data_IF_373004100540
#
_entry.id   IF_373004100540
#
_cell.length_a   1.000
_cell.length_b   1.000
_cell.length_c   1.000
_cell.angle_alpha   90.00
_cell.angle_beta   90.00
_cell.angle_gamma   90.00
#
_symmetry.space_group_name_H-M   'P 1'
#
loop_
_entity.id
_entity.type
_entity.pdbx_description
1 polymer ?
#
# COMPACT_ATOMS: atom_id res chain seq x y z
N UNK A 1 -2.41 8.45 -6.35
CA UNK A 1 -3.32 7.95 -7.16
C UNK A 1 -2.94 7.36 -8.62
N UNK A 2 -3.63 5.97 -8.95
CA UNK A 2 -2.83 5.82 -10.23
C UNK A 2 -3.51 6.29 -11.38
N UNK A 3 -2.46 7.26 -12.21
CA UNK A 3 -2.86 7.52 -13.06
C UNK A 3 -3.35 7.01 -14.87
N UNK A 4 -4.09 7.54 -15.71
CA UNK A 4 -4.43 6.74 -17.16
C UNK A 4 -3.76 5.30 -17.72
N UNK A 5 -2.06 6.14 -17.62
CA UNK A 5 -1.46 5.06 -18.28
C UNK A 5 -1.00 4.21 -17.33
N UNK A 6 -1.09 4.06 -15.87
CA UNK A 6 -0.88 3.21 -15.18
C UNK A 6 -2.25 2.15 -15.01
N UNK A 7 -3.73 2.30 -15.83
CA UNK A 7 -4.66 1.40 -15.88
C UNK A 7 -4.41 0.23 -16.57
N UNK A 8 -3.64 0.85 -18.18
CA UNK A 8 -3.48 0.06 -19.55
C UNK A 8 -2.48 -0.48 -18.59
N UNK A 9 -1.59 -0.53 -18.36
CA UNK A 9 -0.22 -0.91 -17.62
C UNK A 9 -0.35 -2.33 -16.74
N UNK A 10 -1.20 -1.88 -15.44
CA UNK A 10 -1.88 -2.78 -15.00
C UNK A 10 -2.81 -3.93 -15.56
N UNK A 11 -3.87 -3.62 -16.28
CA UNK A 11 -4.36 -4.34 -17.16
C UNK A 11 -3.37 -5.48 -17.90
N UNK A 12 -2.32 -5.10 -18.54
CA UNK A 12 -0.95 -5.35 -19.04
C UNK A 12 -0.24 -6.81 -18.05
N UNK A 13 -0.52 -6.48 -16.90
CA UNK A 13 0.18 -7.34 -15.94
C UNK A 13 -1.05 -8.47 -15.76
N UNK A 14 -1.72 -7.75 -16.15
CA UNK A 14 -2.92 -8.95 -16.04
C UNK A 14 -4.25 -8.75 -14.77
N UNK A 15 -3.78 -7.86 -14.04
CA UNK A 15 -5.04 -6.74 -13.24
C UNK A 15 -6.16 -7.14 -14.02
N UNK A 16 -7.42 -7.32 -13.01
CA UNK A 16 -8.41 -7.26 -13.41
C UNK A 16 -9.70 -5.72 -12.96
N UNK A 17 -9.23 -5.81 -11.42
CA UNK A 17 -10.12 -5.20 -11.03
C UNK A 17 -9.00 -4.05 -9.48
N UNK A 18 -9.42 -2.65 -9.68
CA UNK A 18 -8.58 -1.92 -8.68
C UNK A 18 -9.64 -1.47 -7.79
N UNK A 19 -9.45 -1.09 -6.56
CA UNK A 19 -9.74 -0.24 -5.67
C UNK A 19 -9.41 1.45 -5.52
N UNK A 20 -10.52 2.02 -5.26
CA UNK A 20 -9.93 3.41 -4.29
C UNK A 20 -10.51 3.62 -3.00
N UNK A 21 -10.33 5.21 -2.52
CA UNK A 21 -10.86 5.06 -1.30
C UNK A 21 -11.80 6.14 -1.47
N UNK A 22 -12.30 6.73 -2.18
CA UNK A 22 -12.76 7.87 -2.20
C UNK A 22 -13.28 7.95 -4.06
N UNK A 23 -14.49 8.72 -3.95
CA UNK A 23 -14.88 9.41 -5.40
C UNK A 23 -14.57 10.82 -5.74
N UNK A 24 -14.62 11.55 -6.33
CA UNK A 24 -14.42 12.71 -7.06
C UNK A 24 -13.94 13.92 -5.71
N UNK A 25 -11.87 13.78 -5.96
CA UNK A 25 -11.41 14.57 -4.96
C UNK A 25 -10.46 15.27 -5.81
N UNK A 26 -9.69 16.12 -5.28
CA UNK A 26 -8.72 17.07 -5.89
C UNK A 26 -7.32 16.68 -6.85
N UNK A 27 -7.48 15.35 -6.92
CA UNK A 27 -6.40 14.24 -7.43
C UNK A 27 -6.61 12.96 -8.32
N UNK A 28 -8.66 13.03 -8.42
CA UNK A 28 -9.18 12.13 -9.17
C UNK A 28 -10.67 12.39 -9.57
N UNK A 29 -10.50 12.44 -11.08
CA UNK A 29 -11.92 12.53 -11.79
C UNK A 29 -12.26 11.07 -11.70
N UNK A 30 -13.56 10.70 -10.72
CA UNK A 30 -13.85 8.98 -11.02
C UNK A 30 -14.74 9.01 -12.14
N UNK A 31 -15.53 10.00 -13.17
CA UNK A 31 -15.92 9.37 -14.29
C UNK A 31 -14.72 8.87 -15.31
N UNK A 32 -13.46 9.76 -15.76
CA UNK A 32 -12.52 9.59 -16.71
C UNK A 32 -11.68 8.16 -15.97
N UNK A 33 -11.78 7.67 -14.55
CA UNK A 33 -10.90 6.98 -14.35
C UNK A 33 -11.74 5.59 -14.46
N UNK A 34 -12.75 5.62 -14.23
CA UNK A 34 -14.45 4.46 -14.90
C UNK A 34 -14.00 4.05 -15.92
N UNK A 35 -14.30 5.08 -16.82
CA UNK A 35 -14.37 5.03 -18.13
C UNK A 35 -12.86 4.30 -18.94
N UNK A 36 -11.57 4.71 -18.44
CA UNK A 36 -10.53 3.99 -18.40
C UNK A 36 -10.56 2.89 -18.17
N UNK A 37 -11.13 2.27 -17.03
CA UNK A 37 -10.83 1.12 -16.58
C UNK A 37 -11.72 0.52 -17.58
N UNK A 38 -12.66 0.86 -18.09
CA UNK A 38 -13.71 -0.08 -18.99
C UNK A 38 -13.19 0.17 -19.95
N UNK A 39 -12.44 0.81 -20.38
CA UNK A 39 -12.14 0.52 -21.94
C UNK A 39 -10.78 -0.28 -21.67
N UNK A 40 -10.20 -0.71 -20.99
CA UNK A 40 -9.16 -1.78 -20.31
C UNK A 40 -9.75 -3.09 -19.81
N UNK A 41 -11.32 -3.46 -19.80
CA UNK A 41 -11.80 -4.45 -19.23
C UNK A 41 -11.35 -4.63 -17.82
N UNK A 42 -10.93 -3.70 -16.90
CA UNK A 42 -10.90 -3.35 -15.73
C UNK A 42 -11.83 -3.03 -14.95
N UNK A 43 -12.22 -3.29 -14.10
CA UNK A 43 -13.32 -3.34 -12.82
C UNK A 43 -12.96 -1.85 -11.97
N UNK A 44 -13.94 -1.54 -11.48
CA UNK A 44 -13.87 -0.65 -9.92
C UNK A 44 -14.60 -1.05 -9.10
N UNK A 45 -13.38 -1.59 -7.50
CA UNK A 45 -14.33 -1.29 -6.52
C UNK A 45 -13.98 -0.24 -5.86
N UNK A 46 -15.60 0.50 -5.92
CA UNK A 46 -15.26 2.04 -5.50
C UNK A 46 -15.56 2.39 -4.36
N UNK A 47 -14.70 3.36 -3.66
CA UNK A 47 -15.04 3.76 -2.72
C UNK A 47 -15.72 4.45 -2.58
N UNK A 48 -16.52 4.93 -0.95
CA UNK A 48 -17.40 5.96 -0.59
C UNK A 48 -16.75 6.29 0.87
N UNK A 49 -16.39 7.91 0.70
CA UNK A 49 -15.92 8.58 1.93
C UNK A 49 -16.98 8.15 3.46
N UNK A 50 -16.66 7.77 4.23
CA UNK A 50 -17.32 8.24 5.27
C UNK A 50 -15.92 8.65 6.07
N UNK A 51 -15.84 9.50 7.21
CA UNK A 51 -15.12 10.21 8.11
C UNK A 51 -14.62 9.42 8.90
N UNK A 52 -13.89 8.49 9.50
CA UNK A 52 -12.86 7.97 11.06
C UNK A 52 -13.37 8.76 11.95
N UNK A 53 -13.81 8.63 12.93
CA UNK A 53 -13.40 9.17 14.49
C UNK A 53 -12.36 9.77 15.19
N UNK A 54 -11.61 8.99 14.56
CA UNK A 54 -10.29 9.40 14.56
C UNK A 54 -9.72 10.57 13.84
N UNK A 55 -10.52 11.20 12.95
CA UNK A 55 -10.47 12.44 12.08
C UNK A 55 -11.42 13.43 12.50
N UNK A 56 -12.21 13.44 13.97
CA UNK A 56 -13.12 13.92 14.34
C UNK A 56 -14.46 14.13 14.09
N UNK A 57 -14.85 12.70 14.02
CA UNK A 57 -16.15 12.60 13.59
C UNK A 57 -17.03 12.21 14.58
N UNK A 58 -18.34 13.05 14.93
CA UNK A 58 -19.03 12.47 15.78
C UNK A 58 -20.37 11.85 15.54
N UNK A 59 -20.22 10.03 15.89
CA UNK A 59 -21.10 9.21 15.48
C UNK A 59 -22.30 9.20 16.39
N UNK A 60 -22.66 10.52 17.66
CA UNK A 60 -23.42 10.95 18.62
C UNK A 60 -23.99 12.34 17.98
N UNK A 61 -23.55 12.62 16.85
CA UNK A 61 -23.98 13.77 16.11
C UNK A 61 -25.38 13.61 14.98
N UNK A 62 -26.86 13.60 15.06
CA UNK A 62 -27.55 12.90 13.84
C UNK A 62 -27.59 13.76 12.64
N UNK A 63 -26.95 15.26 12.88
CA UNK A 63 -26.88 16.13 11.63
C UNK A 63 -25.86 16.00 10.72
N UNK A 64 -24.80 15.27 11.78
CA UNK A 64 -23.22 15.16 10.78
C UNK A 64 -23.98 14.02 10.11
N UNK A 65 -24.37 12.66 10.70
CA UNK A 65 -24.92 11.45 10.03
C UNK A 65 -25.76 11.66 8.83
N UNK A 66 -26.44 12.37 9.13
CA UNK A 66 -27.40 12.63 7.84
C UNK A 66 -26.92 13.29 6.86
N UNK A 67 -25.84 13.92 7.14
CA UNK A 67 -25.61 14.97 5.86
C UNK A 67 -23.87 14.17 5.32
N UNK A 68 -23.42 12.81 6.14
CA UNK A 68 -22.82 12.38 5.36
C UNK A 68 -23.34 11.51 4.69
N UNK A 69 -24.10 10.71 5.26
CA UNK A 69 -25.35 9.77 4.52
C UNK A 69 -25.74 10.40 3.10
N UNK A 70 -26.31 11.49 3.18
CA UNK A 70 -26.57 12.08 2.08
C UNK A 70 -25.63 12.21 0.73
N UNK A 71 -24.45 12.70 1.24
CA UNK A 71 -23.01 12.89 0.36
C UNK A 71 -22.69 11.72 -0.01
N UNK A 72 -23.09 10.66 0.32
CA UNK A 72 -22.68 9.32 -0.44
C UNK A 72 -23.78 8.71 -1.39
N UNK A 73 -25.33 9.29 -0.70
CA UNK A 73 -25.95 9.22 -1.95
C UNK A 73 -26.08 9.62 -2.82
N UNK A 74 -25.76 11.26 -3.13
CA UNK A 74 -24.91 11.56 -3.87
C UNK A 74 -23.76 10.97 -4.85
N UNK A 75 -22.78 10.47 -4.02
CA UNK A 75 -22.19 9.44 -5.08
C UNK A 75 -22.54 8.36 -5.43
N UNK A 76 -23.22 7.72 -5.08
CA UNK A 76 -23.73 6.13 -5.61
C UNK A 76 -24.83 6.24 -6.54
N UNK A 77 -25.88 7.55 -6.85
CA UNK A 77 -26.49 8.12 -7.80
C UNK A 77 -26.09 8.25 -9.24
N UNK A 78 -24.37 8.84 -8.93
CA UNK A 78 -23.83 9.35 -10.28
C UNK A 78 -22.81 8.13 -10.52
N UNK A 79 -22.97 7.05 -10.03
CA UNK A 79 -21.78 5.97 -10.43
C UNK A 79 -22.75 5.41 -10.26
N UNK A 80 -23.31 4.31 -9.88
CA UNK A 80 -23.98 3.15 -9.96
C UNK A 80 -24.42 2.23 -11.42
N UNK A 81 -24.69 3.54 -11.89
CA UNK A 81 -24.95 2.47 -13.86
C UNK A 81 -23.49 2.31 -14.48
N UNK A 82 -22.43 2.54 -14.50
CA UNK A 82 -21.28 2.83 -14.77
C UNK A 82 -21.13 1.06 -15.24
N UNK A 83 -20.76 0.64 -15.99
CA UNK A 83 -20.28 -0.82 -16.32
C UNK A 83 -18.68 -1.13 -15.65
N UNK A 84 -18.06 0.16 -15.34
CA UNK A 84 -16.95 -0.54 -14.38
C UNK A 84 -17.02 -0.37 -13.08
N UNK A 85 -18.06 -0.47 -12.52
CA UNK A 85 -18.74 -0.36 -11.21
C UNK A 85 -18.39 -1.97 -10.74
N UNK A 86 -17.60 -2.36 -9.69
CA UNK A 86 -17.67 -3.72 -9.22
C UNK A 86 -18.55 -4.24 -8.16
N UNK A 87 -18.53 -3.56 -7.09
CA UNK A 87 -18.75 -3.35 -5.83
C UNK A 87 -18.85 -1.95 -4.99
N UNK A 88 -19.62 -1.77 -3.89
CA UNK A 88 -18.84 -0.82 -2.95
C UNK A 88 -18.52 -0.61 -1.53
N UNK A 89 -17.50 0.24 -1.89
CA UNK A 89 -16.81 0.15 -0.28
C UNK A 89 -17.19 1.54 0.51
N UNK A 90 -17.63 0.82 1.51
CA UNK A 90 -18.60 1.93 2.92
C UNK A 90 -17.18 2.30 3.70
N UNK A 91 -16.55 3.43 3.60
CA UNK A 91 -15.67 3.85 4.81
C UNK A 91 -14.60 3.33 4.18
N UNK A 92 -12.83 3.51 4.95
CA UNK A 92 -11.50 2.62 5.02
C UNK A 92 -10.81 2.64 6.86
N UNK A 93 -10.85 2.00 6.68
CA UNK A 93 -10.65 1.38 8.36
C UNK A 93 -11.30 1.96 9.68
N UNK A 94 -12.77 2.46 9.31
CA UNK A 94 -13.07 2.96 10.48
C UNK A 94 -13.21 2.33 11.69
N UNK A 95 -12.82 1.08 11.98
CA UNK A 95 -12.21 0.45 13.16
C UNK A 95 -10.88 1.24 13.70
N UNK A 96 -10.25 1.90 13.12
CA UNK A 96 -8.86 2.35 13.47
C UNK A 96 -8.43 3.10 14.44
N UNK A 97 -8.70 2.85 16.01
CA UNK A 97 -8.70 3.82 16.78
C UNK A 97 -10.13 4.38 16.95
N UNK A 98 -11.04 3.65 17.05
CA UNK A 98 -12.40 4.01 16.88
C UNK A 98 -13.00 3.85 19.01
N UNK A 99 -13.96 4.51 18.97
CA UNK A 99 -14.46 4.24 20.32
C UNK A 99 -16.03 4.05 20.62
N UNK A 100 -16.74 4.59 19.38
CA UNK A 100 -17.86 4.76 18.91
C UNK A 100 -18.62 3.90 18.37
N UNK A 101 -19.18 2.59 18.77
CA UNK A 101 -19.89 1.40 18.11
C UNK A 101 -20.84 1.92 16.82
N UNK A 102 -21.54 3.15 17.50
CA UNK A 102 -22.15 3.76 16.65
C UNK A 102 -21.94 4.30 14.83
N UNK A 103 -20.70 4.31 14.55
CA UNK A 103 -20.03 3.92 13.39
C UNK A 103 -20.65 3.22 12.57
N UNK A 104 -21.11 1.74 12.98
CA UNK A 104 -21.52 0.40 12.53
C UNK A 104 -22.98 0.95 12.25
N UNK A 105 -23.97 1.26 13.24
CA UNK A 105 -24.78 1.64 12.51
C UNK A 105 -25.01 2.72 11.26
N UNK A 106 -24.16 3.94 11.76
CA UNK A 106 -24.18 4.37 10.31
C UNK A 106 -23.35 4.19 8.94
N UNK A 107 -22.77 2.65 8.71
CA UNK A 107 -22.38 1.81 8.17
C UNK A 107 -23.73 1.39 6.89
N UNK A 108 -24.33 0.49 8.40
CA UNK A 108 -25.74 0.09 7.83
C UNK A 108 -26.55 0.91 7.60
N UNK A 109 -26.92 2.13 8.09
CA UNK A 109 -27.37 2.95 6.77
C UNK A 109 -27.11 2.99 5.80
N UNK A 110 -25.68 3.51 5.10
CA UNK A 110 -25.65 3.30 3.90
C UNK A 110 -25.68 1.86 3.21
N UNK A 111 -25.09 1.22 3.59
CA UNK A 111 -25.34 0.00 2.57
C UNK A 111 -26.80 0.06 2.73
N UNK A 112 -28.05 0.31 3.44
CA UNK A 112 -29.85 -0.12 3.36
C UNK A 112 -29.84 0.94 2.06
N UNK A 113 -29.46 2.46 2.13
CA UNK A 113 -29.46 3.04 1.01
C UNK A 113 -29.33 2.62 -0.17
N UNK A 114 -27.46 2.12 -0.34
CA UNK A 114 -27.00 1.67 -1.27
C UNK A 114 -27.73 0.30 -2.17
N UNK A 115 -27.87 -0.42 -1.20
CA UNK A 115 -29.34 -1.85 -2.24
C UNK A 115 -30.06 -0.92 -2.38
N UNK A 116 -31.22 -0.29 -1.73
CA UNK A 116 -32.51 0.84 -2.59
C UNK A 116 -32.83 1.29 -3.70
N UNK A 117 -31.27 2.08 -3.65
CA UNK A 117 -30.80 2.85 -5.15
C UNK A 117 -30.02 1.99 -6.21
N UNK A 118 -28.64 0.74 -5.71
CA UNK A 118 -28.38 -0.08 -6.60
C UNK A 118 -28.32 -1.71 -6.06
N UNK A 119 -29.98 -1.84 -6.51
CA UNK A 119 -29.77 -3.15 -6.15
C UNK A 119 -28.30 -4.60 -6.79
N UNK A 120 -27.81 -3.94 -7.78
CA UNK A 120 -27.30 -4.91 -8.42
C UNK A 120 -25.45 -5.27 -7.86
N UNK A 121 -24.95 -4.07 -7.20
CA UNK A 121 -23.63 -3.92 -6.51
C UNK A 121 -23.59 -4.52 -4.99
N UNK A 122 -22.89 -5.04 -4.83
CA UNK A 122 -22.49 -5.82 -2.99
C UNK A 122 -22.17 -4.57 -2.51
N UNK A 123 -22.09 -4.36 -1.73
CA UNK A 123 -21.63 -3.39 -0.16
C UNK A 123 -20.45 -3.83 0.87
N UNK A 124 -19.78 -3.76 0.73
CA UNK A 124 -18.96 -3.93 2.09
C UNK A 124 -18.00 -2.61 2.54
N UNK A 125 -17.53 -3.20 3.86
CA UNK A 125 -16.45 -1.79 4.67
C UNK A 125 -15.22 -3.00 5.01
N UNK A 126 -14.36 -1.56 4.55
CA UNK A 126 -13.24 -2.55 5.26
C UNK A 126 -12.56 -2.34 6.45
N UNK A 127 -11.85 -3.24 7.05
CA UNK A 127 -11.11 -2.62 8.23
C UNK A 127 -10.19 -3.16 8.92
N UNK A 128 -9.12 -2.59 9.45
CA UNK A 128 -8.09 -2.80 9.88
C UNK A 128 -7.76 -3.77 10.55
N UNK A 129 -6.95 -4.89 9.91
CA UNK A 129 -7.10 -6.71 10.84
C UNK A 129 -7.82 -6.88 11.05
N UNK A 130 -7.87 -8.14 11.29
CA UNK A 130 -8.75 -9.50 11.23
C UNK A 130 -8.91 -9.12 12.95
N UNK A 131 -10.16 -8.79 13.64
CA UNK A 131 -10.32 -8.54 14.62
C UNK A 131 -12.00 -9.09 15.15
N UNK A 132 -11.82 -10.45 16.16
CA UNK A 132 -13.39 -10.77 15.98
C UNK A 132 -13.91 -10.38 16.80
N UNK A 133 -13.51 -9.42 17.84
CA UNK A 133 -14.78 -8.10 18.35
C UNK A 133 -15.35 -7.26 17.40
N UNK A 134 -14.86 -6.83 16.86
CA UNK A 134 -15.07 -5.92 15.23
C UNK A 134 -16.27 -6.17 14.54
N UNK A 135 -15.36 -7.46 14.11
CA UNK A 135 -16.32 -8.79 13.14
C UNK A 135 -17.67 -9.03 13.61
N UNK A 136 -17.98 -9.04 14.85
CA UNK A 136 -19.12 -9.69 15.84
C UNK A 136 -20.03 -8.18 15.29
N UNK A 137 -18.85 -6.57 15.97
CA UNK A 137 -19.62 -5.66 15.82
C UNK A 137 -20.43 -5.36 14.88
N UNK A 138 -19.96 -5.34 13.76
CA UNK A 138 -20.54 -5.56 12.25
C UNK A 138 -21.65 -6.20 12.12
N UNK A 139 -21.32 -7.60 12.26
CA UNK A 139 -22.64 -8.71 11.97
C UNK A 139 -23.86 -8.01 12.91
N UNK A 140 -23.30 -7.37 14.25
CA UNK A 140 -25.13 -7.13 15.31
C UNK A 140 -25.39 -5.89 14.87
N UNK A 141 -24.37 -5.13 14.00
CA UNK A 141 -24.85 -3.23 13.79
C UNK A 141 -25.02 -3.11 12.37
N UNK A 142 -24.30 -3.60 11.40
CA UNK A 142 -24.61 -3.73 9.89
C UNK A 142 -25.13 -4.49 9.26
N UNK A 143 -26.10 -5.23 9.65
CA UNK A 143 -26.60 -6.40 8.89
C UNK A 143 -27.08 -6.38 7.43
N UNK A 144 -26.82 -5.27 6.72
CA UNK A 144 -26.79 -4.73 5.63
C UNK A 144 -25.60 -4.97 4.45
N UNK A 145 -24.59 -5.01 5.15
CA UNK A 145 -23.48 -5.67 4.56
C UNK A 145 -23.29 -7.01 3.83
N UNK A 146 -22.94 -6.89 2.42
CA UNK A 146 -22.99 -8.48 1.80
C UNK A 146 -21.71 -9.29 2.20
N UNK A 147 -20.30 -8.73 2.85
CA UNK A 147 -19.81 -9.14 3.25
C UNK A 147 -18.89 -8.08 3.78
N UNK A 148 -17.72 -8.97 4.59
CA UNK A 148 -16.79 -8.10 5.45
C UNK A 148 -14.88 -8.18 4.48
N UNK A 149 -14.30 -7.15 4.47
CA UNK A 149 -13.24 -6.81 3.82
C UNK A 149 -12.44 -6.55 5.15
N UNK A 150 -11.07 -7.16 4.80
CA UNK A 150 -10.21 -6.97 5.65
C UNK A 150 -8.89 -6.04 4.61
N UNK A 151 -7.76 -5.39 5.74
CA UNK A 151 -6.79 -4.79 5.25
C UNK A 151 -5.40 -4.94 5.87
N UNK A 152 -4.28 -5.95 5.68
CA UNK A 152 -3.76 -6.54 6.39
C UNK A 152 -2.20 -7.10 5.76
N UNK A 153 -0.97 -6.31 6.65
CA UNK A 153 -0.02 -6.46 5.93
C UNK A 153 0.95 -7.49 6.15
N UNK A 154 1.86 -7.40 7.57
CA UNK A 154 2.83 -8.48 7.77
C UNK A 154 2.18 -9.78 8.74
N UNK A 155 0.90 -8.97 9.93
CA UNK A 155 0.39 -9.78 10.47
C UNK A 155 -0.76 -10.72 9.06
N UNK A 156 -1.09 -10.59 8.29
CA UNK A 156 -1.73 -11.53 7.74
C UNK A 156 -1.44 -12.80 7.20
N UNK A 157 0.01 -13.33 7.64
CA UNK A 157 0.66 -14.55 7.72
C UNK A 157 0.24 -15.40 8.79
N UNK A 158 -0.69 -14.96 10.02
CA UNK A 158 -1.28 -15.13 10.87
C UNK A 158 -3.00 -15.45 11.09
N UNK A 159 -3.08 -14.85 9.64
CA UNK A 159 -4.87 -15.14 8.97
C UNK A 159 -5.28 -16.44 9.00
N UNK A 160 -4.43 -17.71 8.63
CA UNK A 160 -5.28 -18.65 8.39
C UNK A 160 -5.89 -19.25 9.94
N UNK A 161 -4.39 -19.25 11.13
CA UNK A 161 -4.68 -19.45 12.25
C UNK A 161 -6.08 -19.16 13.18
N UNK A 162 -6.16 -17.73 12.87
CA UNK A 162 -6.95 -16.92 13.54
C UNK A 162 -8.51 -17.29 12.88
N UNK A 163 -8.78 -17.67 11.67
CA UNK A 163 -9.66 -18.00 10.81
C UNK A 163 -9.73 -19.39 11.60
N UNK A 164 -9.32 -20.26 11.45
CA UNK A 164 -9.29 -21.77 12.79
C UNK A 164 -9.69 -21.60 13.51
N UNK A 165 -8.66 -20.85 14.76
CA UNK A 165 -9.29 -20.10 16.37
C UNK A 165 -10.52 -19.82 16.46
N UNK A 166 -11.52 -18.83 15.34
CA UNK A 166 -12.37 -18.10 15.52
C UNK A 166 -13.57 -19.08 14.50
N UNK A 167 -13.27 -20.04 14.20
CA UNK A 167 -14.62 -20.76 13.26
C UNK A 167 -14.76 -19.40 11.90
N UNK A 168 -14.40 -18.54 11.88
CA UNK A 168 -15.04 -17.71 10.79
C UNK A 168 -14.85 -18.35 9.48
N UNK A 169 -16.46 -18.51 8.99
CA UNK A 169 -16.60 -19.01 7.67
C UNK A 169 -17.12 -18.34 6.66
N UNK A 170 -17.21 -17.09 6.70
CA UNK A 170 -17.92 -16.51 6.49
C UNK A 170 -17.35 -16.02 4.94
N UNK A 171 -17.80 -15.61 3.66
CA UNK A 171 -17.00 -15.04 2.35
C UNK A 171 -16.30 -13.88 2.73
N UNK A 172 -15.19 -13.51 2.43
CA UNK A 172 -14.41 -11.86 2.71
C UNK A 172 -13.45 -11.98 1.61
N UNK A 173 -13.06 -10.73 1.23
CA UNK A 173 -12.29 -9.76 0.40
C UNK A 173 -11.21 -9.22 1.05
N UNK A 174 -9.73 -9.54 1.02
CA UNK A 174 -8.53 -8.50 1.18
C UNK A 174 -8.44 -7.78 0.54
N UNK A 175 -8.98 -6.55 0.92
CA UNK A 175 -9.17 -5.09 0.37
C UNK A 175 -7.40 -4.01 0.62
N UNK A 176 -6.69 -4.35 1.03
CA UNK A 176 -5.60 -4.10 0.97
C UNK A 176 -4.48 -5.22 1.56
N UNK A 177 -3.35 -5.75 0.93
CA UNK A 177 -2.30 -6.58 1.46
C UNK A 177 -1.23 -6.31 0.87
N UNK A 178 0.28 -6.59 1.09
CA UNK A 178 1.60 -5.79 0.28
C UNK A 178 2.62 -5.92 1.30
N UNK A 179 3.91 -5.49 0.90
CA UNK A 179 4.95 -6.01 1.71
C UNK A 179 4.73 -5.32 3.41
N UNK A 180 5.83 -5.82 4.04
CA UNK A 180 5.35 -5.62 5.67
C UNK A 180 5.58 -4.18 6.08
N UNK A 181 4.11 -3.81 7.11
CA UNK A 181 4.28 -2.43 7.56
C UNK A 181 4.92 -1.93 8.37
N UNK A 182 5.69 -0.47 8.27
CA UNK A 182 6.79 -0.48 9.09
C UNK A 182 6.24 -0.58 10.75
N UNK A 183 5.39 -0.75 11.06
CA UNK A 183 4.84 -0.44 12.68
C UNK A 183 4.92 -2.06 13.13
N UNK A 184 5.56 -3.39 11.95
CA UNK A 184 5.70 -4.67 11.86
C UNK A 184 7.04 -4.71 12.05
N UNK A 185 7.85 -3.82 11.45
CA UNK A 185 9.51 -4.41 11.06
C UNK A 185 9.89 -3.78 12.41
N UNK A 186 11.49 -4.69 12.81
CA UNK A 186 12.14 -4.28 13.41
C UNK A 186 13.05 -2.64 13.14
N UNK A 187 13.53 -2.62 14.49
CA UNK A 187 13.93 -1.04 14.27
C UNK A 187 15.24 -0.77 14.81
N UNK A 188 16.24 0.14 14.39
CA UNK A 188 17.36 0.62 14.67
C UNK A 188 17.70 0.63 16.36
N UNK A 189 18.74 0.96 16.74
CA UNK A 189 19.21 1.07 18.23
C UNK A 189 18.46 2.27 18.37
N UNK A 190 18.22 3.26 17.43
CA UNK A 190 17.55 4.84 17.99
C UNK A 190 16.21 4.64 17.25
N UNK A 191 14.99 3.73 17.21
CA UNK A 191 14.01 3.10 16.95
C UNK A 191 13.24 3.60 15.50
N UNK A 192 14.28 3.48 14.66
CA UNK A 192 13.80 4.18 13.49
C UNK A 192 13.20 2.52 12.54
N UNK A 193 12.21 2.35 12.17
CA UNK A 193 12.29 0.90 11.60
C UNK A 193 13.10 0.89 10.05
N UNK A 194 13.49 -0.01 10.29
CA UNK A 194 14.34 -0.87 8.75
C UNK A 194 13.03 -1.33 7.66
N UNK A 195 13.61 -0.91 6.89
CA UNK A 195 12.97 -1.10 5.67
C UNK A 195 13.25 -2.40 5.04
N UNK A 196 12.91 -3.40 3.88
CA UNK A 196 13.21 -4.40 3.44
C UNK A 196 13.73 -3.56 1.76
N UNK A 197 14.49 -4.65 0.93
CA UNK A 197 15.06 -4.03 -0.11
C UNK A 197 13.83 -4.28 -1.16
N UNK A 198 13.59 -3.97 -2.31
CA UNK A 198 12.51 -3.74 -3.48
C UNK A 198 12.40 -5.80 -3.77
N UNK A 199 13.57 -6.31 -3.53
CA UNK A 199 13.61 -8.40 -3.76
C UNK A 199 12.90 -8.80 -2.62
N UNK A 200 13.46 -8.02 -1.41
CA UNK A 200 12.33 -8.65 0.20
C UNK A 200 11.30 -8.38 -0.10
N UNK A 201 10.86 -7.56 -0.66
CA UNK A 201 9.09 -6.55 -0.85
C UNK A 201 8.44 -7.61 -1.42
N UNK A 202 9.50 -7.81 -2.57
CA UNK A 202 8.69 -9.32 -3.85
C UNK A 202 8.89 -10.52 -3.36
N UNK A 203 9.71 -11.11 -2.64
CA UNK A 203 9.43 -12.10 -1.47
C UNK A 203 8.29 -12.24 -0.71
N UNK A 204 8.06 -11.38 -0.07
CA UNK A 204 7.16 -11.47 0.97
C UNK A 204 5.61 -11.21 0.07
N UNK A 205 5.30 -10.45 -0.71
CA UNK A 205 4.12 -10.63 -2.23
C UNK A 205 3.94 -12.29 -2.20
N UNK A 206 5.09 -12.89 -2.81
CA UNK A 206 5.16 -13.76 -3.72
C UNK A 206 4.79 -14.85 -2.47
N UNK A 207 5.39 -14.67 -1.32
CA UNK A 207 5.27 -16.00 -0.07
C UNK A 207 3.44 -15.45 0.06
N UNK A 208 3.05 -14.78 0.97
CA UNK A 208 1.83 -13.93 0.79
C UNK A 208 0.55 -14.61 0.13
N UNK A 209 1.18 -14.84 -1.03
CA UNK A 209 0.03 -15.23 -2.01
C UNK A 209 0.10 -16.61 -1.73
N UNK A 210 1.51 -17.29 -1.75
CA UNK A 210 1.46 -18.64 -2.23
C UNK A 210 1.38 -19.66 -0.52
N UNK A 211 1.52 -18.78 0.92
CA UNK A 211 1.36 -19.27 1.86
C UNK A 211 -0.04 -19.22 2.68
N UNK A 212 -0.31 -17.99 2.01
CA UNK A 212 -1.91 -17.43 2.54
C UNK A 212 -2.73 -17.52 1.60
N UNK A 213 -2.96 -16.53 0.92
CA UNK A 213 -4.10 -15.97 -0.14
C UNK A 213 -4.38 -17.13 -1.14
N UNK A 214 -3.71 -18.24 -1.31
CA UNK A 214 -4.06 -18.91 -2.13
C UNK A 214 -4.56 -20.00 -1.71
N UNK A 215 -4.53 -20.29 0.14
CA UNK A 215 -5.35 -21.61 0.83
C UNK A 215 -6.70 -20.77 1.13
N UNK A 216 -6.81 -19.99 0.96
CA UNK A 216 -8.49 -20.05 1.64
C UNK A 216 -8.99 -19.36 0.52
N UNK A 217 -9.01 -20.09 -0.22
CA UNK A 217 -9.86 -20.30 -1.99
C UNK A 217 -10.94 -21.22 -1.71
N UNK A 218 -12.10 -20.25 -1.75
CA UNK A 218 -13.58 -20.48 -1.59
C UNK A 218 -14.46 -19.81 0.06
N UNK A 219 -13.43 -19.22 0.30
CA UNK A 219 -13.88 -18.10 1.52
C UNK A 219 -13.13 -16.79 0.87
N UNK A 220 -12.15 -16.66 0.81
CA UNK A 220 -11.43 -15.47 0.33
C UNK A 220 -11.81 -15.15 -1.50
N UNK A 221 -12.49 -14.23 -1.44
CA UNK A 221 -13.97 -13.91 -3.16
C UNK A 221 -12.81 -13.08 -3.95
N UNK A 222 -11.59 -12.43 -3.13
CA UNK A 222 -10.72 -11.37 -3.87
C UNK A 222 -9.82 -10.64 -3.15
N UNK A 223 -8.53 -10.00 -3.68
CA UNK A 223 -8.07 -9.40 -3.06
C UNK A 223 -7.63 -8.08 -3.95
N UNK A 224 -6.79 -7.16 -3.21
CA UNK A 224 -6.48 -5.78 -3.87
C UNK A 224 -4.85 -5.62 -3.03
N UNK A 225 -3.76 -5.47 -4.14
CA UNK A 225 -2.82 -5.37 -3.47
C UNK A 225 -2.70 -4.22 -2.88
N UNK A 226 -1.47 -3.75 -2.21
CA UNK A 226 -1.19 -2.53 -1.76
C UNK A 226 0.36 -1.82 -2.19
N UNK A 227 0.89 -0.99 -2.72
CA UNK A 227 -0.45 -0.27 -4.18
C UNK A 227 0.49 0.14 -5.12
N UNK A 228 -0.96 0.33 -6.19
CA UNK A 228 -0.13 -0.01 -7.44
C UNK A 228 -0.67 1.74 -7.83
N UNK A 229 1.33 1.68 -7.46
CA UNK A 229 1.82 3.45 -7.82
C UNK A 229 2.55 3.59 -6.44
N UNK A 230 2.85 5.09 -6.45
CA UNK A 230 3.73 5.68 -5.22
C UNK A 230 3.26 6.60 -4.49
N UNK A 231 3.57 6.07 -3.37
CA UNK A 231 3.54 7.00 -1.86
C UNK A 231 4.42 7.36 -0.86
N UNK A 232 4.77 8.74 -0.28
CA UNK A 232 5.44 8.75 0.93
C UNK A 232 4.75 8.52 1.76
N UNK A 233 5.13 7.02 2.55
CA UNK A 233 4.89 6.78 4.03
C UNK A 233 6.02 6.51 4.06
N UNK A 234 6.43 6.89 5.57
CA UNK A 234 7.83 6.85 6.09
C UNK A 234 8.84 7.03 5.01
N UNK A 235 8.97 6.60 4.03
CA UNK A 235 10.10 6.76 3.04
C UNK A 235 9.21 6.31 2.16
N UNK A 236 9.55 7.12 0.53
CA UNK A 236 9.11 7.01 -1.05
C UNK A 236 9.32 5.55 -1.25
N UNK A 237 9.62 4.94 -0.83
CA UNK A 237 9.80 3.26 -1.33
C UNK A 237 8.92 2.47 -0.58
N UNK A 238 8.69 2.77 0.79
CA UNK A 238 7.76 1.69 1.44
C UNK A 238 7.08 0.23 0.70
N UNK A 239 5.96 1.44 0.41
CA UNK A 239 4.89 0.71 -0.05
C UNK A 239 3.76 0.60 -1.75
N UNK A 240 5.07 1.43 -2.48
CA UNK A 240 4.79 1.80 -3.85
C UNK A 240 5.43 0.55 -4.54
N UNK A 241 4.45 0.02 -5.63
CA UNK A 241 5.39 -1.05 -6.54
C UNK A 241 5.91 -0.13 -7.70
N UNK A 242 5.84 1.18 -7.65
CA UNK A 242 6.14 1.63 -8.60
C UNK A 242 7.38 2.94 -8.16
N UNK A 243 7.98 3.09 -8.29
CA UNK A 243 9.36 4.68 -8.48
C UNK A 243 8.61 5.78 -8.13
N UNK A 244 9.14 6.56 -7.40
CA UNK A 244 8.72 8.37 -7.95
C UNK A 244 8.35 8.27 -9.49
N UNK A 245 9.26 8.33 -9.96
CA UNK A 245 9.23 8.38 -11.32
C UNK A 245 8.70 7.68 -12.41
N UNK A 246 8.21 6.48 -11.85
CA UNK A 246 7.26 5.64 -12.75
C UNK A 246 8.05 4.17 -13.13
N UNK A 247 9.35 3.98 -12.60
CA UNK A 247 9.29 2.34 -12.60
C UNK A 247 9.07 1.37 -11.95
N UNK A 248 8.71 0.09 -12.96
CA UNK A 248 8.28 -0.88 -11.77
C UNK A 248 9.28 -1.50 -10.74
N UNK A 249 9.07 -2.11 -10.00
CA UNK A 249 9.70 -2.91 -8.91
C UNK A 249 9.63 -4.46 -8.71
N UNK A 250 10.87 -4.85 -8.78
CA UNK A 250 10.30 -6.63 -8.63
C UNK A 250 8.82 -7.17 -7.79
N UNK A 251 8.28 -6.42 -7.29
CA UNK A 251 6.77 -6.92 -6.64
C UNK A 251 5.83 -6.61 -7.50
N UNK A 252 5.85 -5.89 -9.12
CA UNK A 252 5.50 -5.65 -10.14
C UNK A 252 5.68 -7.21 -10.71
N UNK A 253 6.55 -7.94 -11.26
CA UNK A 253 7.19 -9.03 -11.61
C UNK A 253 6.06 -10.08 -10.77
N UNK A 254 6.41 -10.70 -9.53
CA UNK A 254 5.89 -11.00 -8.81
C UNK A 254 4.07 -10.77 -9.14
N UNK A 255 3.39 -9.83 -9.16
CA UNK A 255 2.23 -9.94 -9.22
C UNK A 255 1.65 -10.24 -10.56
N UNK A 256 2.41 -9.99 -11.42
CA UNK A 256 2.55 -10.54 -13.04
C UNK A 256 2.43 -11.57 -13.48
N UNK A 257 3.49 -12.61 -12.24
CA UNK A 257 3.08 -13.93 -12.28
C UNK A 257 2.03 -14.34 -11.38
N UNK A 258 1.68 -14.00 -10.55
CA UNK A 258 0.74 -14.26 -9.73
C UNK A 258 -0.81 -14.11 -10.43
N UNK A 259 -0.89 -13.32 -11.16
CA UNK A 259 -2.32 -12.73 -11.86
C UNK A 259 -1.83 -13.87 -13.25
N UNK A 260 -0.85 -14.09 -14.20
CA UNK A 260 -1.05 -14.71 -15.37
C UNK A 260 -0.36 -16.18 -15.09
N UNK A 261 0.31 -16.67 -14.17
CA UNK A 261 1.22 -17.69 -14.27
C UNK A 261 2.41 -17.91 -14.87
N UNK A 262 2.91 -16.68 -15.37
CA UNK A 262 4.10 -16.01 -16.32
C UNK A 262 4.87 -14.96 -15.40
N UNK A 263 6.18 -15.44 -15.36
CA UNK A 263 6.99 -14.42 -15.50
C UNK A 263 6.78 -13.23 -16.53
N UNK A 264 7.10 -11.53 -16.33
CA UNK A 264 7.31 -10.63 -17.71
C UNK A 264 8.58 -11.11 -18.13
N UNK A 265 8.66 -10.81 -19.46
CA UNK A 265 9.84 -10.89 -20.64
C UNK A 265 10.77 -10.13 -19.91
N UNK A 266 10.87 -8.55 -19.55
CA UNK A 266 11.88 -7.95 -18.88
C UNK A 266 11.63 -8.28 -17.65
N UNK A 267 12.88 -8.50 -16.67
CA UNK A 267 12.89 -9.04 -15.41
C UNK A 267 13.49 -7.61 -14.25
N UNK A 268 12.87 -7.32 -13.53
CA UNK A 268 13.47 -6.12 -12.52
C UNK A 268 14.61 -6.50 -12.08
N UNK A 269 15.23 -5.65 -12.07
CA UNK A 269 17.02 -5.89 -11.22
C UNK A 269 16.71 -6.45 -9.89
N UNK A 270 17.61 -7.46 -9.26
CA UNK A 270 17.15 -7.60 -7.97
C UNK A 270 18.69 -7.09 -7.07
N UNK A 271 17.86 -6.76 -5.83
CA UNK A 271 18.99 -6.25 -4.61
C UNK A 271 19.71 -7.44 -4.33
N UNK A 272 20.57 -7.62 -3.96
CA UNK A 272 21.71 -8.92 -3.54
C UNK A 272 22.43 -8.27 -2.25
N UNK A 273 22.55 -6.78 -1.83
CA UNK A 273 23.03 -6.18 -0.83
C UNK A 273 23.21 -4.91 -1.26
N UNK A 274 22.49 -4.07 0.40
CA UNK A 274 23.38 -2.84 0.32
C UNK A 274 24.33 -2.71 1.56
N UNK A 275 25.19 -2.17 1.36
CA UNK A 275 25.69 -1.52 2.29
C UNK A 275 26.62 0.22 3.07
N UNK A 276 26.73 0.29 4.01
CA UNK A 276 27.09 1.46 4.48
C UNK A 276 28.57 1.44 5.48
N UNK A 277 29.43 2.13 5.23
CA UNK A 277 30.76 1.90 6.16
C UNK A 277 30.98 -0.15 6.56
N UNK A 278 30.19 -0.83 5.30
CA UNK A 278 30.59 -2.70 5.67
C UNK A 278 29.61 -2.56 6.47
N UNK A 279 28.72 -1.93 6.67
CA UNK A 279 27.14 -2.30 7.36
C UNK A 279 26.39 -3.27 6.73
N UNK A 280 25.48 -4.10 7.00
CA UNK A 280 24.24 -3.82 5.80
C UNK A 280 22.75 -3.16 6.59
N UNK A 281 22.02 -2.80 5.99
CA UNK A 281 20.65 -2.11 6.51
C UNK A 281 20.49 -2.40 7.48
N UNK A 282 20.26 -4.09 7.95
CA UNK A 282 19.52 -3.98 9.18
C UNK A 282 20.29 -3.75 10.16
N UNK A 283 21.36 -3.54 10.30
CA UNK A 283 22.71 -3.13 11.63
C UNK A 283 22.28 -1.63 11.65
N UNK A 284 22.71 -1.09 13.01
CA UNK A 284 22.45 -0.61 13.63
C UNK A 284 23.28 0.74 13.24
N UNK A 285 23.64 1.76 12.08
CA UNK A 285 24.87 2.39 10.82
C UNK A 285 25.09 3.34 11.92
N UNK A 286 25.85 3.61 12.46
CA UNK A 286 26.30 5.50 13.34
C UNK A 286 27.71 5.76 12.82
N UNK A 287 27.26 7.18 12.29
CA UNK A 287 28.55 7.70 11.62
C UNK A 287 29.09 8.51 12.52
N UNK A 288 30.07 9.34 11.67
CA UNK A 288 30.45 10.32 12.86
C UNK A 288 30.52 11.82 11.87
N UNK A 289 30.03 13.28 12.43
CA UNK A 289 29.73 14.39 11.36
C UNK A 289 30.91 14.99 10.75
N UNK A 290 30.57 14.95 9.34
CA UNK A 290 31.59 15.46 8.59
C UNK A 290 33.03 13.82 7.67
N UNK A 291 33.11 13.15 8.49
CA UNK A 291 33.54 12.14 8.31
C UNK A 291 33.14 11.43 6.53
N UNK A 292 33.86 10.47 5.50
CA UNK A 292 33.79 10.37 4.50
C UNK A 292 33.45 8.51 5.00
N UNK A 293 32.58 8.39 4.29
CA UNK A 293 32.53 6.35 4.19
C UNK A 293 31.95 5.88 3.08
N UNK A 294 32.19 4.65 3.01
CA UNK A 294 31.87 3.61 1.71
C UNK A 294 30.33 3.68 1.56
N UNK A 295 29.48 3.70 0.61
CA UNK A 295 28.42 2.73 0.43
C UNK A 295 28.17 2.46 -0.59
N UNK A 296 27.99 0.90 -1.16
CA UNK A 296 27.67 0.36 -1.97
C UNK A 296 26.63 -0.78 -2.38
N UNK A 297 25.84 -0.56 -3.43
CA UNK A 297 24.55 -1.70 -3.92
C UNK A 297 25.06 -2.66 -4.67
N UNK A 298 24.15 -3.78 -4.47
CA UNK A 298 24.79 -5.06 -5.63
C UNK A 298 23.63 -5.34 -6.01
N UNK A 299 23.54 -5.58 -7.36
CA UNK A 299 22.24 -6.04 -7.91
C UNK A 299 22.91 -7.12 -9.15
N UNK A 300 21.73 -7.33 -9.46
CA UNK A 300 21.57 -8.73 -10.37
C UNK A 300 20.70 -8.33 -11.15
N UNK A 301 21.10 -8.16 -12.87
CA UNK A 301 19.70 -8.37 -13.81
C UNK A 301 19.87 -9.46 -14.28
N UNK A 302 18.39 -10.39 -14.64
CA UNK A 302 17.91 -11.47 -15.29
C UNK A 302 18.84 -11.66 -16.39
N UNK A 303 18.28 -10.18 -17.08
CA UNK A 303 18.71 -10.40 -18.53
C UNK A 303 19.61 -10.23 -19.14
N UNK A 304 20.57 -9.61 -18.30
CA UNK A 304 22.05 -8.88 -18.44
C UNK A 304 21.70 -7.58 -19.01
N UNK A 305 20.87 -6.80 -19.04
CA UNK A 305 20.80 -5.61 -19.08
C UNK A 305 22.09 -4.52 -18.20
N UNK A 306 22.35 -4.10 -19.07
CA UNK A 306 23.66 -2.44 -18.57
C UNK A 306 22.39 -1.69 -16.84
N UNK A 307 23.28 -1.73 -15.94
CA UNK A 307 22.64 -1.26 -14.94
C UNK A 307 23.24 0.38 -14.97
N UNK A 308 21.97 1.30 -14.48
CA UNK A 308 22.63 2.99 -14.09
C UNK A 308 22.09 3.14 -12.63
N UNK A 309 22.88 4.16 -12.20
CA UNK A 309 22.21 3.58 -10.66
C UNK A 309 22.07 5.45 -10.01
N UNK A 310 21.28 5.58 -8.76
CA UNK A 310 21.01 6.91 -8.31
C UNK A 310 21.44 6.74 -7.22
N UNK A 311 21.82 7.66 -6.26
CA UNK A 311 21.69 7.51 -4.68
C UNK A 311 21.12 8.79 -4.37
N UNK A 312 20.34 8.36 -2.92
CA UNK A 312 20.07 10.03 -2.26
C UNK A 312 20.37 10.28 -0.89
N UNK A 313 20.22 11.00 -0.03
CA UNK A 313 20.33 11.31 0.95
C UNK A 313 19.28 11.77 1.44
N UNK A 314 18.00 11.53 2.76
CA UNK A 314 17.10 12.18 3.43
C UNK A 314 17.34 12.20 4.06
N UNK A 315 16.61 13.53 5.16
CA UNK A 315 16.51 13.21 6.50
C UNK A 315 15.72 11.83 6.95
N UNK A 316 15.61 11.29 8.17
CA UNK A 316 14.79 10.17 8.59
C UNK A 316 13.04 10.87 8.84
N UNK A 317 12.12 10.40 8.59
CA UNK A 317 10.87 10.88 8.61
C UNK A 317 10.36 11.24 9.83
N UNK A 318 9.97 12.32 10.54
CA UNK A 318 9.66 12.38 11.66
C UNK A 318 7.66 12.38 11.90
N UNK A 319 7.05 12.05 11.06
CA UNK A 319 6.07 11.57 10.90
C UNK A 319 5.31 10.89 12.47
N UNK A 320 4.62 11.32 12.89
CA UNK A 320 3.66 10.70 13.78
C UNK A 320 2.22 10.54 13.75
N UNK A 321 2.33 10.61 12.19
CA UNK A 321 0.67 10.48 11.63
C UNK A 321 0.44 8.49 11.45
N UNK A 322 -0.94 8.65 11.46
CA UNK A 322 -0.89 6.78 11.21
C UNK A 322 -1.17 6.49 10.47
N UNK A 323 -0.98 5.04 10.02
CA UNK A 323 -0.98 4.56 8.78
C UNK A 323 -1.81 4.88 7.66
N UNK A 324 -1.80 5.05 6.75
CA UNK A 324 -2.65 5.44 5.50
C UNK A 324 -2.67 6.60 5.59
N UNK A 325 -2.26 7.54 6.03
CA UNK A 325 -2.26 9.48 6.00
C UNK A 325 -1.72 10.08 5.18
N UNK A 326 -2.00 10.80 4.56
CA UNK A 326 -1.07 11.51 3.84
C UNK A 326 0.49 12.50 4.75
N UNK A 327 1.49 11.91 3.90
CA UNK A 327 2.64 12.97 4.30
C UNK A 327 3.41 13.14 3.67
N UNK A 328 4.29 14.33 3.57
CA UNK A 328 4.68 15.16 2.58
C UNK A 328 6.43 14.70 2.16
N UNK A 329 6.58 15.17 0.96
CA UNK A 329 8.20 14.01 0.11
C UNK A 329 9.09 14.88 1.50
N UNK A 330 10.02 13.97 1.51
CA UNK A 330 11.07 14.36 2.35
C UNK A 330 12.19 15.43 1.19
N UNK A 331 12.52 16.02 1.28
CA UNK A 331 13.81 16.62 0.68
C UNK A 331 15.06 15.67 0.33
N UNK A 332 15.90 15.68 -0.51
CA UNK A 332 16.99 15.44 -0.81
C UNK A 332 18.02 16.37 -0.46
N UNK A 333 19.29 15.58 0.38
CA UNK A 333 20.31 16.77 0.71
C UNK A 333 21.26 16.94 -0.28
N UNK A 334 21.31 17.57 -0.48
CA UNK A 334 22.54 17.86 -1.66
C UNK A 334 24.26 18.13 -1.70
N UNK A 335 25.13 17.64 -2.10
CA UNK A 335 26.39 17.78 -1.69
C UNK A 335 26.91 16.75 -0.64
N UNK A 336 26.25 15.88 -0.45
CA UNK A 336 26.70 14.80 0.82
C UNK A 336 27.26 13.68 -0.20
N UNK A 337 27.25 13.60 -1.29
CA UNK A 337 27.52 12.05 -2.19
C UNK A 337 28.51 12.77 -3.22
N UNK A 338 29.73 11.57 -3.29
CA UNK A 338 30.81 12.24 -4.29
C UNK A 338 30.71 11.92 -5.61
N UNK A 339 29.63 10.90 -6.25
CA UNK A 339 29.13 10.62 -7.61
C UNK A 339 28.31 9.76 -7.12
N UNK A 340 26.89 10.03 -7.16
CA UNK A 340 25.78 9.48 -7.17
C UNK A 340 24.99 8.33 -8.38
N UNK A 341 25.98 8.21 -9.59
CA UNK A 341 25.27 7.02 -10.33
C UNK A 341 26.39 5.88 -10.64
N UNK A 342 26.96 6.09 -9.68
CA UNK A 342 27.66 4.20 -9.52
C UNK A 342 27.34 3.70 -8.18
N UNK A 343 27.35 2.03 -8.88
CA UNK A 343 27.00 1.23 -7.68
C UNK A 343 27.97 1.26 -6.49
N UNK A 344 29.27 2.10 -6.55
CA UNK A 344 29.75 1.98 -5.39
C UNK A 344 29.54 4.01 -5.52
N UNK A 345 29.48 4.29 -4.40
CA UNK A 345 29.71 5.66 -3.65
C UNK A 345 30.14 6.30 -2.58
N UNK A 346 30.86 7.39 -2.39
CA UNK A 346 31.22 7.76 -0.91
C UNK A 346 29.89 8.94 -0.29
N UNK A 347 29.77 8.61 0.90
CA UNK A 347 29.01 9.86 1.72
C UNK A 347 29.93 10.04 2.82
N UNK A 348 29.20 11.96 2.35
CA UNK A 348 30.09 12.68 4.07
C UNK A 348 28.89 12.24 4.98
N UNK A 349 29.48 12.03 5.76
CA UNK A 349 28.21 12.41 7.26
C UNK A 349 27.67 13.61 7.49
N UNK A 350 26.24 14.20 6.75
CA UNK A 350 25.69 15.22 7.97
C UNK A 350 25.93 15.61 9.03
N UNK A 351 25.08 16.58 9.72
CA UNK A 351 25.75 17.77 10.84
C UNK A 351 24.52 15.95 11.63
N UNK A 352 25.23 16.31 13.40
CA UNK A 352 24.02 15.32 13.90
C UNK A 352 22.27 15.02 14.10
N UNK A 353 21.79 14.06 13.72
CA UNK A 353 20.66 13.92 13.19
C UNK A 353 20.29 12.07 12.68
N UNK A 354 19.13 11.54 12.29
CA UNK A 354 18.85 10.72 11.64
C UNK A 354 18.65 10.93 10.16
N UNK A 355 18.81 10.01 9.36
CA UNK A 355 18.83 9.99 7.89
C UNK A 355 19.25 8.38 7.28
N UNK A 356 18.20 8.17 6.25
CA UNK A 356 18.39 7.15 5.11
C UNK A 356 19.37 7.85 4.20
N UNK A 357 20.23 6.89 3.62
CA UNK A 357 20.60 6.50 2.43
C UNK A 357 19.33 5.60 1.44
N UNK A 358 19.34 6.27 0.65
CA UNK A 358 18.51 5.42 -0.64
C UNK A 358 19.74 5.25 -2.04
N UNK A 359 19.37 3.72 -2.59
CA UNK A 359 19.67 3.61 -3.75
C UNK A 359 19.26 2.97 -4.49
N UNK A 360 19.39 3.14 -5.92
CA UNK A 360 18.07 3.11 -7.05
C UNK A 360 19.45 2.09 -8.09
N UNK A 361 18.47 1.18 -9.19
CA UNK A 361 19.73 0.67 -9.97
C UNK A 361 18.40 0.43 -10.94
N UNK A 362 18.61 0.97 -12.48
CA UNK A 362 17.59 1.09 -13.22
C UNK A 362 17.99 0.51 -14.69
N UNK A 363 17.45 -0.36 -14.83
CA UNK A 363 17.66 -1.72 -16.42
C UNK A 363 17.74 -0.68 -17.65
N UNK A 364 16.93 0.53 -17.65
CA UNK A 364 17.06 1.59 -18.82
C UNK A 364 15.61 0.71 -19.58
N UNK A 365 14.78 -0.03 -19.19
CA UNK A 365 14.08 -0.76 -19.34
C UNK A 365 12.21 0.16 -18.72
N UNK A 366 12.27 0.54 -18.09
CA UNK A 366 11.57 0.93 -17.50
C UNK A 366 11.10 0.20 -15.63
N UNK A 367 12.32 -0.21 -15.32
CA UNK A 367 12.02 -1.08 -14.19
C UNK A 367 13.33 -0.75 -13.20
N UNK A 368 13.33 -0.67 -11.80
CA UNK A 368 14.60 -0.42 -11.24
C UNK A 368 13.77 -1.28 -9.75
N UNK A 369 15.25 -1.61 -9.23
CA UNK A 369 15.89 -2.07 -7.70
C UNK A 369 15.74 -1.12 -6.88
N UNK A 370 15.46 -0.69 -5.77
CA UNK A 370 15.62 -0.30 -4.51
C UNK A 370 16.20 -0.56 -3.44
N UNK A 371 17.14 -0.09 -2.40
CA UNK A 371 17.64 -0.65 -1.25
C UNK A 371 17.52 0.79 -0.60
N UNK A 372 17.59 0.48 1.10
CA UNK A 372 18.00 1.80 2.07
C UNK A 372 18.57 1.57 2.91
N UNK A 373 19.43 2.20 3.50
CA UNK A 373 19.57 2.60 5.01
C UNK A 373 19.81 3.80 5.97
N UNK A 374 18.81 3.14 7.09
CA UNK A 374 18.76 4.21 8.02
C UNK A 374 20.18 4.15 8.82
N UNK A 375 20.94 5.63 9.00
CA UNK A 375 22.07 5.86 9.68
C UNK A 375 21.57 6.97 10.62
N UNK A 376 22.31 7.30 12.02
CA UNK A 376 22.45 7.76 12.90
C UNK A 376 23.82 8.83 12.60
N UNK A 377 23.75 10.07 12.59
CA UNK A 377 24.54 11.02 12.75
C UNK A 377 25.54 11.22 14.05
N UNK A 378 26.42 10.75 15.10
CA UNK A 378 26.53 11.31 16.10
C UNK A 378 28.03 11.57 16.48
#
# INVERSE_FOLDING_TARGET
>A
GMGRDDIERFARHGGNSIRTWSTDNDYQDTRALLDEAQAHGVTVALGLSMTAERHGFDYDDPDAIAAQLETVREQVLKYKDHPAVLFWLVGNELNHSYSNPAVWDAVNDVAEMIHELDPNHPVTTPISGFKPDVIAEIQARAPAIDFISFQMYGSLFGLPDLIAETGFQEPFMMTEWGTIGYWEMEKTSWGTPVELTSSEKADVFLRAHNEVLAKLQGQLIGSYVFLWGQKQERTPTWFGMLTEAGEATETIDVMHYIWTGEWPENRTPQVDSIQLDGKDYKESVVLEPGKTYDATLNVVDHDGNPLTYHWEVKPESASIKAGGDREEPLPNLEGLLSDNDAASVRITAPVPGKYRLFAYAYDGQGYAAHANIPFLVE
#
